data_IF_211704572508
#
_entry.id   IF_211704572508
#
_cell.length_a   1.000
_cell.length_b   1.000
_cell.length_c   1.000
_cell.angle_alpha   90.00
_cell.angle_beta   90.00
_cell.angle_gamma   90.00
#
_symmetry.space_group_name_H-M   'P 1'
#
loop_
_entity.id
_entity.type
_entity.pdbx_description
1 polymer ?
#
# COMPACT_ATOMS: atom_id res chain seq x y z
N UNK A 1 0.32 2.29 19.12
CA UNK A 1 0.14 1.26 18.96
C UNK A 1 -1.02 1.04 17.74
N UNK A 2 -0.42 0.59 16.23
CA UNK A 2 -1.91 0.73 15.27
C UNK A 2 -2.91 -0.46 15.93
N UNK A 3 -4.33 0.39 15.52
CA UNK A 3 -5.16 -0.78 16.01
C UNK A 3 -5.57 -1.83 14.64
N UNK A 4 -5.26 -2.85 16.17
CA UNK A 4 -5.53 -3.92 14.60
C UNK A 4 -7.16 -4.92 15.51
N UNK A 5 -7.47 -4.86 14.22
CA UNK A 5 -9.03 -5.54 14.86
C UNK A 5 -9.52 -6.85 13.54
N UNK A 6 -8.29 -6.94 13.31
CA UNK A 6 -8.94 -8.32 12.00
C UNK A 6 -9.17 -9.47 12.88
N UNK A 7 -8.53 -10.20 13.71
CA UNK A 7 -9.02 -11.40 14.53
C UNK A 7 -10.95 -11.25 14.98
N UNK A 8 -11.52 -9.79 15.11
CA UNK A 8 -12.43 -9.79 15.33
C UNK A 8 -13.49 -10.33 14.82
N UNK A 9 -13.37 -9.64 13.67
CA UNK A 9 -13.87 -9.87 11.91
C UNK A 9 -13.22 -10.78 10.71
N UNK A 10 -13.03 -11.81 11.42
CA UNK A 10 -11.92 -12.47 11.05
C UNK A 10 -13.53 -13.60 10.20
N UNK A 11 -14.59 -13.87 10.80
CA UNK A 11 -15.68 -14.81 10.39
C UNK A 11 -16.52 -13.37 11.00
N UNK A 12 -17.62 -13.32 9.72
CA UNK A 12 -18.63 -12.80 9.49
C UNK A 12 -19.99 -13.16 10.32
N UNK A 13 -20.26 -12.77 11.38
CA UNK A 13 -21.59 -13.01 12.35
C UNK A 13 -22.03 -11.95 12.46
N UNK A 14 -23.54 -12.07 12.85
CA UNK A 14 -24.40 -11.03 12.74
C UNK A 14 -24.20 -10.29 14.53
N UNK A 15 -23.89 -8.88 13.95
CA UNK A 15 -23.96 -8.20 15.11
C UNK A 15 -21.97 -7.98 15.26
N UNK A 16 -21.25 -8.45 14.38
CA UNK A 16 -19.94 -8.21 14.46
C UNK A 16 -19.36 -6.59 14.27
N UNK A 17 -20.04 -6.32 12.77
CA UNK A 17 -19.76 -4.93 13.05
C UNK A 17 -20.21 -3.87 13.75
N UNK A 18 -21.10 -4.19 14.46
CA UNK A 18 -21.89 -3.19 15.35
C UNK A 18 -20.93 -3.46 16.86
N UNK A 19 -20.16 -4.36 17.30
CA UNK A 19 -19.03 -4.37 17.89
C UNK A 19 -17.55 -3.03 17.92
N UNK A 20 -17.50 -2.51 16.43
CA UNK A 20 -16.31 -2.22 16.16
C UNK A 20 -17.00 -0.38 16.37
N UNK A 21 -18.42 -0.34 16.15
CA UNK A 21 -18.88 0.66 16.13
C UNK A 21 -18.65 1.19 17.82
N UNK A 22 -18.60 0.46 19.02
CA UNK A 22 -18.27 1.01 20.24
C UNK A 22 -16.86 0.76 20.62
N UNK A 23 -15.69 0.84 19.97
CA UNK A 23 -14.48 0.88 19.85
C UNK A 23 -14.14 2.67 20.00
N UNK A 24 -13.04 2.42 21.01
CA UNK A 24 -13.21 4.54 21.53
C UNK A 24 -11.80 4.63 20.41
N UNK A 25 -10.70 3.41 20.56
CA UNK A 25 -9.40 4.05 20.40
C UNK A 25 -8.97 3.28 18.75
N UNK A 26 -9.19 4.37 18.19
CA UNK A 26 -8.61 4.22 16.52
C UNK A 26 -10.09 4.57 15.85
N UNK A 27 -11.13 5.70 16.58
CA UNK A 27 -12.31 6.00 16.37
C UNK A 27 -12.86 7.39 15.82
N UNK A 28 -13.47 7.54 14.76
CA UNK A 28 -13.62 8.72 14.67
C UNK A 28 -14.46 9.23 15.40
N UNK A 29 -14.96 8.74 16.52
CA UNK A 29 -15.65 9.54 17.59
C UNK A 29 -14.74 10.47 18.52
N UNK A 30 -13.55 9.61 18.56
CA UNK A 30 -12.27 10.24 19.01
C UNK A 30 -11.61 11.19 18.28
N UNK A 31 -12.18 11.35 17.10
CA UNK A 31 -10.82 12.41 16.20
C UNK A 31 -11.58 13.47 15.99
N UNK A 32 -13.46 13.10 15.97
CA UNK A 32 -14.06 14.93 15.86
C UNK A 32 -15.00 15.25 17.35
N UNK A 33 -14.54 14.65 18.14
CA UNK A 33 -15.40 15.08 19.38
C UNK A 33 -15.30 17.08 19.87
N UNK A 34 -13.92 17.17 19.35
CA UNK A 34 -13.30 18.33 19.32
C UNK A 34 -14.35 19.22 18.61
N UNK A 35 -14.04 19.20 17.18
CA UNK A 35 -14.88 19.68 15.83
C UNK A 35 -16.56 19.77 16.31
N UNK A 36 -16.81 18.24 16.81
CA UNK A 36 -18.54 18.39 16.93
C UNK A 36 -19.04 19.07 18.09
N UNK A 37 -17.79 19.69 19.33
CA UNK A 37 -18.15 20.29 20.19
C UNK A 37 -18.37 21.82 20.01
N UNK A 38 -17.11 22.32 19.24
CA UNK A 38 -17.14 23.35 18.48
C UNK A 38 -18.25 23.66 18.06
N UNK A 39 -18.81 22.76 16.95
CA UNK A 39 -19.88 22.97 16.36
C UNK A 39 -20.67 22.94 16.56
N UNK A 40 -21.14 22.23 17.47
CA UNK A 40 -22.61 22.24 18.46
C UNK A 40 -22.69 23.38 19.56
N UNK A 41 -21.29 24.05 19.81
CA UNK A 41 -21.08 25.19 20.42
C UNK A 41 -21.44 27.03 19.57
N UNK A 42 -21.07 26.63 18.74
CA UNK A 42 -21.18 27.70 17.23
C UNK A 42 -23.04 27.36 16.52
N UNK A 43 -23.68 26.27 17.11
CA UNK A 43 -25.17 25.95 16.20
C UNK A 43 -25.80 26.76 17.63
N UNK A 44 -25.66 26.52 18.93
CA UNK A 44 -26.56 26.94 19.89
C UNK A 44 -26.36 28.22 20.25
N UNK A 45 -25.03 29.09 19.78
CA UNK A 45 -24.98 30.15 19.69
C UNK A 45 -25.97 31.22 18.78
N UNK A 46 -25.48 30.94 17.17
CA UNK A 46 -26.66 31.23 16.57
C UNK A 46 -27.58 31.31 16.52
N UNK A 47 -28.41 29.89 17.05
CA UNK A 47 -29.56 29.74 17.62
C UNK A 47 -30.19 30.48 18.46
N UNK A 48 -29.58 30.70 19.61
CA UNK A 48 -29.68 31.41 20.94
C UNK A 48 -29.62 33.24 19.94
N UNK A 49 -29.00 33.34 19.22
CA UNK A 49 -28.71 34.84 18.80
C UNK A 49 -29.95 35.31 17.56
N UNK A 50 -30.61 34.06 17.00
CA UNK A 50 -31.15 34.22 16.32
C UNK A 50 -32.84 34.18 17.14
N UNK A 51 -33.10 33.60 18.53
CA UNK A 51 -34.08 33.46 18.95
C UNK A 51 -34.58 34.71 19.39
N UNK A 52 -33.58 34.81 20.16
CA UNK A 52 -33.33 35.93 21.18
C UNK A 52 -33.04 37.65 20.86
N UNK A 53 -31.94 37.59 20.08
CA UNK A 53 -31.20 38.82 20.10
C UNK A 53 -31.71 39.86 18.69
N UNK A 54 -32.15 39.22 17.62
CA UNK A 54 -32.67 39.84 16.67
C UNK A 54 -34.08 40.14 16.42
N UNK A 55 -34.30 41.29 15.90
CA UNK A 55 -35.48 41.82 15.54
C UNK A 55 -36.02 40.98 14.17
N UNK A 56 -37.35 41.49 14.09
CA UNK A 56 -38.45 41.07 12.98
C UNK A 56 -37.68 41.06 11.65
N UNK A 57 -37.10 42.85 11.42
CA UNK A 57 -36.37 42.28 10.16
C UNK A 57 -35.33 42.19 9.78
N UNK A 58 -34.26 41.78 11.06
CA UNK A 58 -32.94 40.69 10.71
C UNK A 58 -33.34 39.38 10.94
N UNK A 59 -34.36 39.13 11.45
CA UNK A 59 -34.94 37.58 10.74
C UNK A 59 -35.17 37.58 10.09
N UNK A 60 -35.84 38.15 9.26
CA UNK A 60 -36.39 37.87 7.39
C UNK A 60 -35.22 38.09 6.60
N UNK A 61 -34.04 39.15 7.39
CA UNK A 61 -33.34 38.80 6.05
C UNK A 61 -32.26 37.82 6.39
N UNK A 62 -31.74 37.16 7.63
CA UNK A 62 -31.53 36.18 7.88
C UNK A 62 -31.90 34.88 7.25
N UNK A 63 -33.27 34.89 7.54
CA UNK A 63 -33.78 33.62 6.45
C UNK A 63 -33.43 33.63 4.95
N UNK A 64 -33.69 34.83 4.54
CA UNK A 64 -33.33 35.36 2.89
C UNK A 64 -32.34 34.64 2.54
N UNK A 65 -30.99 35.04 3.27
CA UNK A 65 -29.46 34.48 3.36
C UNK A 65 -29.39 33.40 3.20
N UNK A 66 -30.18 32.95 4.56
CA UNK A 66 -30.30 31.28 4.54
C UNK A 66 -30.60 30.62 3.02
N UNK A 67 -31.85 30.81 2.49
CA UNK A 67 -32.57 30.38 1.50
C UNK A 67 -31.48 30.67 0.10
N UNK A 68 -30.82 31.69 0.35
CA UNK A 68 -29.82 31.64 -0.89
C UNK A 68 -28.71 31.11 -0.80
N UNK A 69 -28.31 31.14 0.49
CA UNK A 69 -27.04 30.01 0.55
C UNK A 69 -27.43 28.68 0.25
N UNK A 70 -28.25 27.70 0.46
CA UNK A 70 -29.20 26.51 0.59
C UNK A 70 -29.02 26.16 -0.63
N UNK A 71 -29.61 27.21 -1.99
CA UNK A 71 -29.74 27.33 -3.13
C UNK A 71 -28.36 26.98 -4.11
N UNK A 72 -27.75 27.02 -3.95
CA UNK A 72 -25.85 27.69 -4.68
C UNK A 72 -25.57 26.58 -3.58
N UNK A 73 -25.65 26.09 -2.28
CA UNK A 73 -24.68 24.79 -2.06
C UNK A 73 -24.92 23.69 -2.72
N UNK A 74 -26.18 23.26 -3.12
CA UNK A 74 -26.67 22.03 -3.95
C UNK A 74 -25.59 22.05 -5.12
N UNK A 75 -25.01 23.32 -5.55
CA UNK A 75 -24.87 23.03 -7.00
C UNK A 75 -23.07 22.46 -6.65
N UNK A 76 -22.87 22.27 -5.66
CA UNK A 76 -21.76 21.98 -5.38
C UNK A 76 -21.14 20.44 -4.96
N UNK A 77 -20.95 19.34 -5.86
CA UNK A 77 -21.07 17.69 -5.46
C UNK A 77 -19.80 17.71 -4.26
N UNK A 78 -20.06 18.14 -3.41
CA UNK A 78 -19.38 18.02 -2.20
C UNK A 78 -18.94 16.70 -1.96
N UNK A 79 -19.93 15.63 -1.94
CA UNK A 79 -19.64 13.76 -1.15
C UNK A 79 -18.72 13.08 -2.74
N UNK A 80 -18.87 13.39 -3.68
CA UNK A 80 -18.24 13.06 -4.98
C UNK A 80 -16.90 13.37 -4.68
N UNK A 81 -16.56 14.74 -4.13
CA UNK A 81 -15.04 14.75 -4.60
C UNK A 81 -14.74 14.81 -3.17
N UNK A 82 -15.05 14.43 -2.18
CA UNK A 82 -14.67 13.82 -0.94
C UNK A 82 -14.16 12.51 -0.97
N UNK A 83 -15.84 11.75 -1.49
CA UNK A 83 -14.81 10.45 -1.53
C UNK A 83 -13.59 10.09 -2.96
N UNK A 84 -13.21 10.80 -3.79
CA UNK A 84 -12.26 11.19 -4.88
C UNK A 84 -10.82 11.58 -3.79
N UNK A 85 -11.04 12.27 -2.82
CA UNK A 85 -10.07 12.57 -1.87
C UNK A 85 -9.66 11.80 -0.90
N UNK A 86 -10.53 10.81 -0.44
CA UNK A 86 -10.47 9.67 0.75
C UNK A 86 -9.68 8.85 -0.22
N UNK A 87 -10.21 8.31 -1.06
CA UNK A 87 -9.68 7.25 -1.80
C UNK A 87 -8.33 7.41 -2.34
N UNK A 88 -7.83 8.43 -2.61
CA UNK A 88 -6.47 9.20 -3.08
C UNK A 88 -5.38 8.99 -1.89
N UNK A 89 -6.36 9.39 -0.79
CA UNK A 89 -5.59 9.33 0.64
C UNK A 89 -4.98 7.88 1.25
N UNK A 90 -6.27 7.02 1.28
CA UNK A 90 -5.80 6.07 1.26
C UNK A 90 -5.15 4.55 0.67
N UNK A 91 -4.99 5.21 -1.11
CA UNK A 91 -3.83 4.34 -1.88
C UNK A 91 -2.90 5.12 -1.67
N UNK A 92 -2.56 6.24 -1.48
CA UNK A 92 -1.27 6.78 -0.78
C UNK A 92 -0.92 6.11 0.62
N UNK A 93 -1.17 6.06 1.60
CA UNK A 93 -1.14 5.55 3.28
C UNK A 93 -1.01 3.70 2.64
N UNK A 94 -1.53 3.31 1.87
CA UNK A 94 -1.23 1.72 1.66
C UNK A 94 0.03 1.72 0.86
N UNK A 95 0.71 2.25 -0.11
CA UNK A 95 1.51 2.89 -0.80
C UNK A 95 2.35 3.00 0.24
N UNK A 96 2.98 3.94 0.72
CA UNK A 96 3.56 4.67 2.14
C UNK A 96 3.88 2.76 3.23
N UNK A 97 3.11 2.49 2.93
CA UNK A 97 3.29 1.06 3.76
C UNK A 97 4.30 -0.10 2.91
N UNK A 98 3.56 0.07 1.67
CA UNK A 98 4.49 -1.02 0.88
C UNK A 98 5.94 -0.77 0.73
N UNK A 99 6.09 0.91 1.03
CA UNK A 99 7.21 1.42 0.38
C UNK A 99 8.17 1.33 2.03
N UNK A 100 7.89 0.79 2.95
CA UNK A 100 8.79 0.41 4.30
C UNK A 100 9.89 -0.62 4.01
N UNK A 101 11.38 -0.34 3.84
CA UNK A 101 12.03 -1.23 3.33
C UNK A 101 12.34 -2.27 4.15
N UNK A 102 12.05 -3.54 4.10
CA UNK A 102 12.05 -4.62 4.44
C UNK A 102 13.69 -5.70 4.24
N UNK A 103 14.07 -5.88 5.36
CA UNK A 103 15.59 -6.73 5.03
C UNK A 103 15.32 -8.39 4.79
N UNK A 104 14.10 -9.05 4.32
CA UNK A 104 13.86 -10.64 4.10
C UNK A 104 14.78 -10.48 3.05
N UNK A 105 14.35 -9.99 1.80
CA UNK A 105 15.17 -10.72 0.64
C UNK A 105 16.63 -10.26 0.71
N UNK A 106 17.28 -8.86 1.52
CA UNK A 106 18.80 -8.95 1.17
C UNK A 106 19.18 -9.78 2.46
N UNK A 107 18.61 -10.05 3.27
CA UNK A 107 19.15 -11.08 4.30
C UNK A 107 19.56 -12.80 3.57
N UNK A 108 18.62 -12.86 3.21
CA UNK A 108 18.46 -14.57 2.36
C UNK A 108 19.47 -14.51 1.58
N UNK A 109 20.12 -13.22 0.83
CA UNK A 109 21.28 -13.08 -0.14
C UNK A 109 22.36 -12.82 0.23
N UNK A 110 22.40 -12.09 1.27
CA UNK A 110 23.60 -12.32 2.11
C UNK A 110 24.37 -13.54 2.64
N UNK A 111 22.89 -14.20 3.63
CA UNK A 111 23.55 -16.16 4.30
C UNK A 111 23.60 -16.34 3.64
N UNK A 112 23.26 -16.77 2.18
CA UNK A 112 23.12 -17.29 0.90
C UNK A 112 24.77 -17.44 -0.12
N UNK A 113 24.95 -16.47 0.29
CA UNK A 113 26.43 -16.19 -1.32
C UNK A 113 27.42 -15.70 -0.17
N UNK A 114 27.56 -14.70 1.35
CA UNK A 114 28.84 -14.64 1.60
C UNK A 114 28.88 -15.66 2.36
N UNK A 115 30.05 -17.00 2.49
CA UNK A 115 30.30 -18.11 2.91
C UNK A 115 31.49 -17.64 3.91
N UNK A 116 31.73 -18.85 4.75
CA UNK A 116 32.70 -18.71 5.65
C UNK A 116 32.20 -19.06 7.21
N UNK A 117 32.12 -20.24 7.72
CA UNK A 117 31.77 -20.06 9.73
C UNK A 117 32.47 -19.34 10.36
N UNK A 118 34.08 -18.81 9.86
CA UNK A 118 34.88 -18.49 11.13
C UNK A 118 34.62 -16.64 11.49
N UNK A 119 34.90 -15.95 11.89
CA UNK A 119 35.51 -14.61 12.89
C UNK A 119 34.66 -14.27 11.37
N UNK A 120 35.94 -13.80 10.42
CA UNK A 120 35.68 -13.04 9.28
C UNK A 120 34.41 -12.93 8.64
N UNK A 121 33.87 -14.71 8.31
CA UNK A 121 32.55 -14.70 7.21
C UNK A 121 31.10 -13.95 7.46
N UNK A 122 31.52 -13.98 9.45
CA UNK A 122 30.67 -13.73 10.29
C UNK A 122 30.75 -12.39 10.21
N UNK A 123 31.82 -11.86 10.54
CA UNK A 123 31.50 -10.13 10.61
C UNK A 123 31.17 -9.27 9.10
N UNK A 124 31.73 -10.27 8.03
CA UNK A 124 31.26 -9.87 6.74
C UNK A 124 29.51 -9.43 6.82
N UNK A 125 28.96 -10.70 7.15
CA UNK A 125 27.74 -10.47 6.76
C UNK A 125 26.96 -9.89 7.89
N UNK A 126 27.27 -10.09 9.33
CA UNK A 126 26.53 -9.23 10.02
C UNK A 126 26.89 -7.58 9.69
N UNK A 127 27.87 -7.43 8.76
CA UNK A 127 27.95 -5.35 8.60
C UNK A 127 27.78 -5.09 7.45
N UNK A 128 27.09 -6.47 6.63
CA UNK A 128 26.27 -6.04 5.27
C UNK A 128 24.92 -5.63 5.68
N UNK A 129 24.27 -6.76 6.59
CA UNK A 129 23.05 -6.69 6.83
C UNK A 129 22.77 -5.27 7.91
N UNK A 130 23.84 -4.92 8.30
CA UNK A 130 24.21 -3.84 9.54
C UNK A 130 24.04 -2.55 8.63
N UNK A 131 24.39 -2.57 7.49
CA UNK A 131 24.30 -1.24 6.48
C UNK A 131 23.22 -1.14 6.14
N UNK A 132 22.53 -2.39 5.30
CA UNK A 132 21.36 -2.43 5.12
C UNK A 132 19.73 -1.87 6.23
N UNK A 133 20.08 -2.04 7.29
CA UNK A 133 19.67 -1.66 8.54
C UNK A 133 19.89 0.00 8.74
N UNK A 134 20.96 -0.10 8.78
CA UNK A 134 20.80 1.43 8.58
C UNK A 134 20.82 2.20 8.24
N UNK A 135 20.74 1.96 6.40
CA UNK A 135 20.27 2.69 5.29
C UNK A 135 18.39 2.75 5.42
N UNK A 136 17.63 1.71 6.06
CA UNK A 136 16.62 1.76 6.28
C UNK A 136 15.83 2.69 7.29
N UNK A 137 16.93 2.68 8.87
CA UNK A 137 17.42 3.76 9.86
C UNK A 137 17.21 5.22 9.57
N UNK A 138 17.76 5.71 8.64
CA UNK A 138 18.33 6.67 8.00
C UNK A 138 17.24 7.57 7.48
N UNK A 139 16.35 6.76 6.58
CA UNK A 139 15.04 7.11 6.21
C UNK A 139 14.08 6.83 7.00
N UNK A 140 13.79 6.15 7.75
CA UNK A 140 12.43 6.15 8.89
C UNK A 140 13.11 7.07 9.87
N UNK A 141 14.07 7.48 10.17
CA UNK A 141 14.27 8.57 11.65
C UNK A 141 14.57 10.29 10.53
N UNK A 142 14.15 9.97 9.75
CA UNK A 142 13.92 11.37 8.89
C UNK A 142 12.36 11.53 8.21
N UNK A 143 11.08 10.27 8.18
CA UNK A 143 10.15 10.53 8.14
C UNK A 143 9.23 10.02 9.10
N UNK A 144 9.83 9.24 10.21
CA UNK A 144 9.12 8.94 11.77
C UNK A 144 9.05 9.56 12.58
N UNK A 145 8.39 10.16 12.97
CA UNK A 145 8.39 10.68 14.81
C UNK A 145 8.83 10.39 15.55
N UNK A 146 8.42 9.01 15.85
CA UNK A 146 8.54 8.13 17.05
C UNK A 146 10.16 7.66 16.88
N UNK A 147 10.34 7.30 15.56
CA UNK A 147 11.87 6.96 15.18
C UNK A 147 12.40 8.01 15.10
N UNK A 148 12.71 9.26 14.94
CA UNK A 148 13.04 10.63 15.00
C UNK A 148 13.21 10.33 16.74
N UNK A 149 12.41 10.43 17.58
CA UNK A 149 12.36 10.89 19.13
C UNK A 149 13.21 9.71 20.05
N UNK A 150 13.31 8.18 19.45
CA UNK A 150 14.13 7.58 19.45
C UNK A 150 15.91 7.48 19.45
N UNK A 151 15.70 7.95 18.41
CA UNK A 151 17.20 8.00 17.95
C UNK A 151 17.51 9.79 17.51
N UNK A 152 17.45 10.36 18.11
CA UNK A 152 17.68 12.00 18.07
C UNK A 152 18.98 12.54 17.48
N UNK A 153 20.01 11.52 17.65
CA UNK A 153 21.44 12.10 17.31
C UNK A 153 22.20 10.37 16.55
N UNK A 154 23.20 10.97 15.81
CA UNK A 154 23.91 10.10 15.22
C UNK A 154 24.96 9.07 16.60
N UNK A 155 25.34 9.68 17.93
CA UNK A 155 25.54 8.95 18.85
C UNK A 155 24.33 7.81 19.28
N UNK A 156 22.88 7.87 19.46
CA UNK A 156 22.12 6.95 19.74
C UNK A 156 22.03 6.19 18.28
N UNK A 157 22.22 6.02 17.17
CA UNK A 157 22.73 5.19 16.32
C UNK A 157 23.99 4.13 16.61
N UNK A 158 25.03 4.95 17.27
CA UNK A 158 25.98 4.41 17.66
C UNK A 158 26.04 3.47 18.69
N UNK A 159 25.26 3.81 20.14
CA UNK A 159 24.92 3.19 21.36
C UNK A 159 23.86 1.88 20.57
N UNK A 160 23.08 1.84 19.72
CA UNK A 160 22.00 1.03 19.31
C UNK A 160 22.65 -0.26 18.22
N UNK A 161 23.90 0.28 18.24
CA UNK A 161 24.99 -0.58 17.60
C UNK A 161 24.43 -0.84 15.89
N UNK A 162 23.93 0.10 14.91
CA UNK A 162 23.66 0.49 13.79
C UNK A 162 24.92 1.34 13.64
N UNK A 163 25.85 1.84 13.57
CA UNK A 163 26.76 2.70 13.39
C UNK A 163 27.68 2.37 14.51
N UNK A 164 29.63 2.16 14.01
CA UNK A 164 30.19 2.56 14.80
C UNK A 164 31.11 3.63 14.58
N UNK A 165 32.13 4.16 15.79
CA UNK A 165 32.57 5.18 15.89
C UNK A 165 33.20 5.87 14.54
N UNK A 166 33.66 4.68 14.21
CA UNK A 166 34.67 5.42 12.82
C UNK A 166 33.82 5.67 11.56
N UNK A 167 32.51 4.84 11.61
CA UNK A 167 31.59 4.52 10.74
C UNK A 167 30.78 6.40 10.48
N UNK A 168 30.46 6.53 11.69
CA UNK A 168 30.27 7.87 12.43
C UNK A 168 31.05 8.89 11.59
N UNK A 169 31.93 9.22 12.00
CA UNK A 169 33.21 10.11 11.96
C UNK A 169 33.36 10.32 10.25
N UNK A 170 33.22 9.05 9.16
CA UNK A 170 32.90 9.11 8.02
C UNK A 170 31.34 9.95 7.45
N UNK A 171 30.66 9.47 7.99
CA UNK A 171 29.17 9.57 7.70
C UNK A 171 28.86 11.18 8.35
N UNK A 172 29.39 11.79 8.88
CA UNK A 172 29.42 13.37 9.01
C UNK A 172 30.58 14.33 8.63
N UNK A 173 31.49 13.40 8.49
CA UNK A 173 32.87 14.22 7.90
C UNK A 173 31.92 14.33 6.02
N UNK A 174 31.36 13.50 5.44
CA UNK A 174 30.50 13.36 4.08
C UNK A 174 29.90 14.70 4.17
N UNK A 175 30.44 16.15 3.11
CA UNK A 175 29.96 17.25 2.99
C UNK A 175 29.00 17.04 1.97
N UNK A 176 27.78 16.83 2.12
CA UNK A 176 26.45 16.44 1.73
C UNK A 176 25.39 17.19 2.11
N UNK A 177 24.50 18.34 2.04
CA UNK A 177 23.06 18.78 2.68
C UNK A 177 22.03 17.81 2.55
N UNK A 178 22.15 17.09 1.23
CA UNK A 178 20.71 15.69 1.32
C UNK A 178 20.75 14.86 2.65
N UNK A 179 19.57 13.99 2.41
CA UNK A 179 19.79 12.89 3.54
C UNK A 179 20.88 11.58 3.15
N UNK A 180 21.74 11.08 3.81
CA UNK A 180 22.43 9.80 3.33
C UNK A 180 22.27 9.02 3.76
N UNK A 181 21.30 8.55 3.61
CA UNK A 181 20.80 6.71 3.89
C UNK A 181 21.42 6.13 2.30
N UNK A 182 21.73 6.73 1.45
CA UNK A 182 22.57 6.03 0.72
C UNK A 182 23.93 5.87 0.31
N UNK A 183 24.87 6.51 1.58
CA UNK A 183 26.02 6.00 2.12
C UNK A 183 26.10 4.78 2.58
N UNK A 184 25.41 4.53 3.61
CA UNK A 184 25.39 2.44 3.76
C UNK A 184 25.46 1.75 3.05
N UNK A 185 24.51 1.95 1.16
CA UNK A 185 24.69 1.46 0.27
C UNK A 185 25.94 1.45 -0.37
N UNK A 186 26.24 2.42 -0.26
CA UNK A 186 27.88 2.24 -1.19
C UNK A 186 29.01 1.87 -0.01
N UNK A 187 28.65 1.86 1.01
CA UNK A 187 29.42 0.87 1.65
C UNK A 187 29.35 -0.57 1.84
N UNK A 188 28.35 -0.99 1.74
CA UNK A 188 27.68 -2.64 1.60
C UNK A 188 28.15 -2.83 -0.08
N UNK A 189 27.83 -2.09 -0.98
CA UNK A 189 28.49 -2.58 -2.36
C UNK A 189 29.93 -2.81 -2.41
N UNK A 190 30.74 -1.65 -1.62
CA UNK A 190 31.80 -1.74 -2.17
C UNK A 190 33.11 -3.02 -1.05
N UNK A 191 31.54 -3.39 0.23
CA UNK A 191 32.06 -4.16 0.82
C UNK A 191 31.91 -5.79 0.53
N UNK A 192 30.69 -6.06 -0.19
CA UNK A 192 30.56 -6.78 -0.86
C UNK A 192 31.34 -7.55 -2.00
N UNK A 193 32.14 -6.35 -2.66
CA UNK A 193 33.26 -6.80 -3.92
C UNK A 193 34.52 -7.08 -2.85
N UNK A 194 34.79 -6.06 -2.14
CA UNK A 194 36.02 -6.84 -1.04
C UNK A 194 35.51 -8.32 -0.58
N UNK A 195 34.28 -8.66 -0.31
CA UNK A 195 34.28 -10.35 0.12
C UNK A 195 34.27 -10.78 -0.84
N UNK A 196 34.40 -10.48 -2.27
CA UNK A 196 34.08 -11.76 -3.46
C UNK A 196 35.54 -11.32 -3.77
N UNK A 197 36.74 -10.65 -3.65
CA UNK A 197 37.99 -9.88 -4.02
C UNK A 197 38.70 -11.39 -2.40
N UNK A 198 38.00 -11.56 -1.38
CA UNK A 198 38.78 -12.51 -0.39
C UNK A 198 37.68 -14.21 -0.83
N UNK A 199 37.44 -14.01 -1.41
CA UNK A 199 36.94 -15.80 -1.71
C UNK A 199 35.60 -15.83 -0.89
N UNK A 200 35.16 -15.37 -0.43
CA UNK A 200 34.29 -15.17 0.41
C UNK A 200 32.48 -15.35 -0.40
N UNK A 201 32.50 -14.80 -1.54
CA UNK A 201 31.48 -15.10 -2.41
C UNK A 201 31.90 -15.42 -3.69
N UNK A 202 31.15 -16.80 -3.93
CA UNK A 202 31.80 -17.68 -5.00
C UNK A 202 31.97 -17.54 -5.86
N UNK A 203 31.44 -16.36 -6.89
CA UNK A 203 31.38 -15.86 -8.19
C UNK A 203 30.47 -14.37 -8.62
N UNK A 204 31.24 -14.41 -9.61
CA UNK A 204 30.07 -13.28 -10.01
C UNK A 204 28.64 -12.83 -10.10
N UNK A 205 27.73 -14.29 -10.41
CA UNK A 205 26.52 -14.29 -10.37
C UNK A 205 25.95 -14.03 -8.97
N UNK A 206 26.99 -14.59 -8.05
CA UNK A 206 26.51 -14.14 -6.61
C UNK A 206 26.67 -12.95 -6.06
N UNK A 207 27.61 -12.07 -6.81
CA UNK A 207 27.89 -10.68 -6.26
C UNK A 207 26.75 -9.68 -7.08
N UNK A 208 26.29 -10.26 -7.82
CA UNK A 208 25.30 -9.57 -9.02
C UNK A 208 23.79 -9.66 -8.13
N UNK A 209 23.45 -10.86 -7.60
CA UNK A 209 22.00 -11.22 -6.95
C UNK A 209 22.92 -10.18 -5.53
N UNK A 210 23.47 -9.92 -4.64
CA UNK A 210 23.78 -9.50 -4.00
C UNK A 210 23.68 -7.49 -4.29
N UNK A 211 24.57 -7.07 -5.06
CA UNK A 211 23.66 -5.84 -5.75
C UNK A 211 22.11 -5.60 -6.37
N UNK A 212 21.60 -6.53 -6.53
CA UNK A 212 20.10 -6.75 -7.10
C UNK A 212 19.47 -6.22 -5.79
N UNK A 213 19.69 -7.10 -5.00
CA UNK A 213 18.95 -6.90 -3.96
C UNK A 213 18.95 -6.19 -2.78
N UNK A 214 20.32 -5.53 -2.94
CA UNK A 214 20.25 -3.71 -2.04
C UNK A 214 19.74 -3.01 -3.42
N UNK A 215 20.15 -2.88 -4.47
CA UNK A 215 18.96 -1.88 -5.15
C UNK A 215 17.94 -2.17 -5.18
N UNK A 216 17.19 -3.39 -5.26
CA UNK A 216 15.79 -3.43 -4.21
C UNK A 216 15.46 -2.98 -3.54
N UNK A 217 16.00 -2.74 -2.55
CA UNK A 217 16.24 -2.31 -0.83
C UNK A 217 16.29 -1.01 -1.27
N UNK A 218 17.13 -0.34 -1.47
CA UNK A 218 17.62 0.50 -1.68
C UNK A 218 16.45 1.50 -2.18
N UNK A 219 15.62 0.67 -3.67
CA UNK A 219 14.60 1.68 -4.08
C UNK A 219 13.48 1.49 -3.20
N UNK A 220 12.54 0.85 -2.26
CA UNK A 220 11.86 1.14 -1.31
C UNK A 220 12.28 2.14 -0.14
N UNK A 221 13.88 2.19 -0.06
CA UNK A 221 14.14 2.79 1.41
C UNK A 221 14.03 5.10 0.57
N UNK A 222 14.50 4.52 -1.17
CA UNK A 222 13.75 5.97 -1.96
C UNK A 222 12.50 6.54 -2.32
N UNK A 223 12.05 5.39 -2.32
CA UNK A 223 10.31 5.38 -2.78
C UNK A 223 9.62 6.23 -1.70
N UNK A 224 9.87 5.51 -0.94
CA UNK A 224 9.87 5.77 1.10
C UNK A 224 10.17 7.33 1.14
N UNK A 225 11.72 7.92 1.01
CA UNK A 225 11.91 9.43 1.25
C UNK A 225 11.06 10.15 -0.05
N UNK A 226 10.50 9.44 -1.19
CA UNK A 226 9.69 10.34 -2.41
C UNK A 226 8.65 10.45 -1.31
N UNK A 227 7.87 9.54 -0.90
CA UNK A 227 6.52 9.94 -0.17
C UNK A 227 6.20 11.06 0.94
N UNK A 228 7.31 11.02 1.67
CA UNK A 228 7.82 12.23 2.92
C UNK A 228 7.59 13.72 1.89
N UNK A 229 8.81 13.92 0.86
CA UNK A 229 8.79 14.88 0.02
C UNK A 229 7.79 15.50 -0.97
N UNK A 230 7.34 14.38 -1.34
CA UNK A 230 6.04 14.66 -2.45
C UNK A 230 4.70 14.60 -1.34
N UNK A 231 4.22 15.85 -1.29
CA UNK A 231 3.27 15.42 -0.38
C UNK A 231 1.38 15.87 -1.38
N UNK A 232 0.55 15.48 -0.77
CA UNK A 232 -0.49 15.51 -1.60
C UNK A 232 -0.86 17.46 -2.04
N UNK A 233 -0.71 17.56 -2.98
CA UNK A 233 -1.45 19.24 -3.57
C UNK A 233 -2.06 19.62 -2.80
N UNK A 234 -1.85 20.95 -2.02
CA UNK A 234 -2.37 21.77 -0.70
C UNK A 234 -3.53 21.96 -1.86
N UNK A 235 -3.87 21.91 -3.18
CA UNK A 235 -5.09 22.98 -3.75
C UNK A 235 -6.49 21.28 -2.92
N UNK A 236 -6.13 20.17 -3.54
CA UNK A 236 -6.97 19.09 -2.99
C UNK A 236 -7.74 18.78 -1.58
N UNK A 237 -6.63 19.73 -0.77
CA UNK A 237 -7.26 19.71 1.21
C UNK A 237 -7.52 20.65 0.88
N UNK A 238 -8.03 22.08 0.33
CA UNK A 238 -8.19 23.07 0.24
C UNK A 238 -9.46 22.88 0.10
N UNK A 239 -9.70 22.25 -1.24
CA UNK A 239 -11.04 22.26 -1.67
C UNK A 239 -12.14 21.55 -1.12
N UNK A 240 -12.06 20.99 0.21
CA UNK A 240 -12.90 20.27 0.85
C UNK A 240 -13.57 20.79 1.64
N UNK A 241 -13.16 21.92 2.40
CA UNK A 241 -14.00 22.97 3.48
C UNK A 241 -15.33 22.98 3.23
N UNK A 242 -16.62 22.54 4.27
CA UNK A 242 -17.49 22.02 3.86
C UNK A 242 -18.48 23.07 4.47
N UNK A 243 -18.56 24.32 4.56
CA UNK A 243 -19.30 25.75 4.37
C UNK A 243 -20.57 25.03 4.27
N UNK A 244 -21.07 24.03 4.75
CA UNK A 244 -22.91 23.82 3.82
C UNK A 244 -24.00 24.05 5.48
N UNK A 245 -24.40 24.90 5.27
CA UNK A 245 -25.77 24.77 5.52
C UNK A 245 -27.12 24.27 5.28
N UNK A 246 -27.50 23.35 5.57
CA UNK A 246 -29.24 22.67 5.65
C UNK A 246 -30.32 23.99 5.92
N UNK A 247 -31.34 24.58 4.97
CA UNK A 247 -32.32 25.00 5.81
C UNK A 247 -33.00 23.89 4.49
N UNK A 248 -34.27 24.09 5.21
CA UNK A 248 -35.90 23.32 5.08
C UNK A 248 -36.38 22.34 5.76
N UNK A 249 -36.33 22.18 7.15
CA UNK A 249 -37.34 21.22 8.03
C UNK A 249 -38.37 21.92 8.45
N UNK A 250 -39.59 22.10 8.02
CA UNK A 250 -40.66 22.61 8.73
C UNK A 250 -41.19 21.67 10.09
N UNK A 251 -40.07 21.42 10.57
CA UNK A 251 -40.00 20.46 12.20
C UNK A 251 -38.76 21.67 12.82
N UNK A 252 -39.43 22.60 13.84
CA UNK A 252 -38.49 22.73 14.83
C UNK A 252 -38.24 21.91 15.97
N UNK A 253 -37.37 21.03 15.57
CA UNK A 253 -37.27 19.75 16.81
C UNK A 253 -36.27 20.40 18.16
N UNK A 254 -35.85 21.53 18.03
CA UNK A 254 -34.93 22.12 18.60
C UNK A 254 -33.43 21.58 19.20
N UNK A 255 -33.35 20.44 18.43
CA UNK A 255 -32.05 20.03 18.73
C UNK A 255 -31.90 19.63 16.73
N UNK A 256 -31.11 19.86 16.18
CA UNK A 256 -30.27 19.39 14.78
C UNK A 256 -30.18 18.37 14.30
N UNK A 257 -30.63 17.23 14.53
CA UNK A 257 -30.47 15.74 14.14
C UNK A 257 -29.56 15.75 12.93
N UNK A 258 -30.52 15.99 12.02
CA UNK A 258 -30.00 15.65 11.03
C UNK A 258 -28.55 16.74 10.30
N UNK A 259 -28.41 17.43 10.96
CA UNK A 259 -27.41 18.32 10.88
C UNK A 259 -26.21 17.74 11.20
N UNK A 260 -26.12 17.52 12.80
CA UNK A 260 -25.35 16.61 13.31
C UNK A 260 -24.98 15.85 12.57
N UNK A 261 -25.60 14.61 12.09
CA UNK A 261 -25.43 13.97 11.58
C UNK A 261 -24.75 13.81 10.23
N UNK A 262 -24.89 14.64 9.28
CA UNK A 262 -24.29 15.43 8.46
C UNK A 262 -22.77 15.35 8.64
N UNK A 263 -22.73 16.70 9.43
CA UNK A 263 -21.75 16.78 10.17
C UNK A 263 -20.35 16.08 10.21
N UNK A 264 -21.04 14.93 11.16
CA UNK A 264 -20.34 13.76 11.60
C UNK A 264 -20.13 13.16 10.17
N UNK A 265 -20.88 13.17 9.13
CA UNK A 265 -20.68 12.16 8.10
C UNK A 265 -19.15 12.73 7.07
N UNK A 266 -19.65 14.27 6.95
CA UNK A 266 -18.59 14.68 6.08
C UNK A 266 -17.64 15.18 6.39
N UNK A 267 -17.20 15.76 7.85
CA UNK A 267 -15.57 16.18 8.56
C UNK A 267 -15.30 15.14 9.28
N UNK A 268 -16.18 13.85 9.58
CA UNK A 268 -15.89 12.37 10.05
C UNK A 268 -14.79 11.73 8.25
N UNK A 269 -15.27 11.73 7.22
CA UNK A 269 -14.63 11.74 6.31
C UNK A 269 -13.67 12.12 5.84
N UNK A 270 -13.51 13.48 6.30
CA UNK A 270 -12.77 14.28 6.02
C UNK A 270 -11.42 13.76 6.96
N UNK A 271 -11.54 14.06 8.33
CA UNK A 271 -11.26 13.63 9.07
C UNK A 271 -10.26 12.30 8.91
N UNK A 272 -10.92 11.27 8.31
CA UNK A 272 -10.42 10.01 7.78
C UNK A 272 -9.04 10.26 6.95
N UNK A 273 -8.99 11.18 6.12
CA UNK A 273 -8.25 11.28 5.22
C UNK A 273 -7.08 12.46 5.89
N UNK A 274 -7.58 12.99 6.66
CA UNK A 274 -6.57 13.88 7.56
C UNK A 274 -5.54 13.03 8.51
N UNK A 275 -5.85 12.17 9.14
CA UNK A 275 -5.31 10.82 9.74
C UNK A 275 -4.07 10.55 8.59
N UNK A 276 -4.89 9.74 8.08
CA UNK A 276 -4.07 9.09 7.10
C UNK A 276 -3.45 9.13 6.12
N UNK A 277 -3.14 10.39 6.05
CA UNK A 277 -2.16 11.25 5.14
C UNK A 277 -0.65 11.36 5.91
N UNK A 278 -0.35 10.95 6.92
CA UNK A 278 1.37 10.78 7.37
C UNK A 278 0.94 9.95 8.36
N UNK A 279 1.47 8.33 7.78
CA UNK A 279 1.24 7.64 8.85
C UNK A 279 2.26 6.82 9.16
N UNK A 280 3.37 7.90 9.63
CA UNK A 280 4.38 7.86 10.08
C UNK A 280 4.66 8.77 11.60
N UNK A 281 3.52 9.60 11.99
CA UNK A 281 3.51 10.58 12.91
C UNK A 281 3.34 9.00 14.63
N UNK A 282 2.09 9.69 15.12
CA UNK A 282 1.69 8.71 16.76
C UNK A 282 0.07 9.08 17.35
N UNK A 283 -0.20 9.12 16.01
CA UNK A 283 -1.94 8.85 16.06
C UNK A 283 -2.40 6.94 16.17
N UNK A 284 -3.36 6.88 16.16
CA UNK A 284 -3.91 5.60 16.80
C UNK A 284 -3.32 4.21 15.70
N UNK A 285 -3.56 4.86 14.51
CA UNK A 285 -3.78 4.20 13.37
C UNK A 285 -2.45 3.99 12.47
N UNK A 286 -1.42 5.41 12.93
CA UNK A 286 0.34 5.23 12.60
C UNK A 286 0.90 3.65 12.69
N UNK A 287 1.77 3.91 11.46
CA UNK A 287 2.64 2.53 11.25
C UNK A 287 3.98 2.31 12.63
N UNK A 288 3.50 1.16 13.56
CA UNK A 288 4.59 0.80 14.48
C UNK A 288 5.99 0.52 14.18
N UNK A 289 6.58 2.02 13.32
CA UNK A 289 7.92 2.00 12.62
C UNK A 289 9.02 1.48 13.92
N UNK A 290 9.02 1.57 14.56
CA UNK A 290 10.10 1.10 15.93
C UNK A 290 10.38 -0.71 16.05
N UNK A 291 9.10 -0.69 16.27
CA UNK A 291 8.46 -2.20 15.96
C UNK A 291 9.27 -2.62 15.15
N UNK A 292 9.16 -2.39 13.65
CA UNK A 292 9.57 -2.95 12.28
C UNK A 292 10.91 -2.71 12.21
N UNK A 293 11.86 -1.67 12.77
CA UNK A 293 13.15 -1.72 13.30
C UNK A 293 13.59 -2.97 14.04
N UNK A 294 12.89 -2.52 15.14
CA UNK A 294 13.43 -4.31 15.83
C UNK A 294 13.03 -5.65 15.42
N UNK A 295 12.01 -6.02 14.58
CA UNK A 295 11.83 -7.13 14.26
C UNK A 295 13.01 -7.10 12.93
N UNK A 296 12.96 -6.23 12.35
CA UNK A 296 13.85 -5.90 11.14
C UNK A 296 15.22 -6.37 11.31
N UNK A 297 16.18 -5.80 12.48
CA UNK A 297 17.14 -5.69 12.73
C UNK A 297 17.70 -7.11 13.29
N UNK A 298 16.33 -7.81 14.41
CA UNK A 298 16.30 -8.95 15.37
C UNK A 298 16.78 -10.16 14.14
N UNK A 299 15.62 -10.33 13.27
CA UNK A 299 15.53 -11.12 12.09
C UNK A 299 17.04 -11.31 11.51
N UNK A 300 17.17 -10.33 10.42
CA UNK A 300 18.17 -9.95 10.08
C UNK A 300 19.78 -10.46 10.72
N UNK A 301 19.86 -10.02 12.01
CA UNK A 301 21.50 -10.75 12.74
C UNK A 301 20.66 -12.64 12.93
N UNK A 302 19.92 -12.50 13.52
CA UNK A 302 19.59 -14.41 13.52
C UNK A 302 20.09 -15.08 12.48
N UNK A 303 19.53 -14.98 10.66
CA UNK A 303 19.46 -15.54 9.65
C UNK A 303 21.24 -15.81 9.60
N UNK A 304 22.10 -14.45 9.63
CA UNK A 304 23.39 -14.29 9.41
C UNK A 304 24.48 -14.88 10.64
N UNK A 305 23.90 -14.95 11.54
CA UNK A 305 24.82 -15.94 12.70
C UNK A 305 24.10 -17.07 12.92
N UNK A 306 23.12 -17.45 13.74
CA UNK A 306 22.57 -18.38 14.31
C UNK A 306 22.40 -19.54 13.83
N UNK A 307 21.63 -19.25 12.16
CA UNK A 307 21.18 -20.06 11.66
C UNK A 307 22.53 -19.80 10.60
N UNK A 308 22.90 -19.53 10.37
CA UNK A 308 24.02 -19.64 8.84
C UNK A 308 24.90 -21.14 9.10
N UNK A 309 24.66 -21.77 8.16
CA UNK A 309 25.09 -22.99 8.13
C UNK A 309 24.12 -24.14 9.38
N UNK A 310 23.41 -23.46 9.90
CA UNK A 310 22.84 -25.00 10.07
C UNK A 310 21.19 -25.44 9.53
N UNK A 311 21.78 -26.29 9.18
CA UNK A 311 20.57 -26.97 8.43
C UNK A 311 20.11 -28.15 9.31
N UNK A 312 19.15 -28.36 9.18
CA UNK A 312 18.29 -29.59 9.64
C UNK A 312 18.68 -31.00 8.68
N UNK A 313 18.78 -31.85 9.52
CA UNK A 313 19.23 -32.99 8.99
C UNK A 313 18.41 -33.99 7.74
N UNK A 314 18.69 -33.99 6.49
CA UNK A 314 18.05 -34.13 5.68
C UNK A 314 16.96 -36.03 6.11
N UNK A 315 15.72 -35.72 6.06
CA UNK A 315 15.09 -36.69 6.89
C UNK A 315 13.64 -36.97 5.35
N UNK A 316 13.31 -38.28 5.07
CA UNK A 316 12.63 -38.62 3.85
C UNK A 316 11.14 -37.64 4.85
N UNK A 317 10.64 -37.22 4.06
CA UNK A 317 8.84 -36.74 4.64
C UNK A 317 8.11 -37.83 4.75
N UNK A 318 7.02 -37.73 5.67
CA UNK A 318 5.89 -38.12 5.64
C UNK A 318 5.15 -38.99 4.50
N UNK A 319 5.58 -38.21 3.76
CA UNK A 319 4.44 -38.09 1.94
C UNK A 319 5.89 -39.37 1.27
N UNK A 320 6.96 -39.26 1.37
CA UNK A 320 7.87 -39.64 1.04
C UNK A 320 7.37 -40.78 -0.36
N UNK A 321 6.38 -42.02 0.09
CA UNK A 321 5.89 -43.20 -0.71
C UNK A 321 4.43 -42.84 -1.42
N UNK A 322 4.26 -41.73 -0.92
CA UNK A 322 2.98 -41.52 -1.24
C UNK A 322 3.17 -40.79 -2.66
N UNK A 323 2.09 -41.29 -3.38
CA UNK A 323 1.77 -40.86 -4.82
C UNK A 323 0.46 -39.66 -4.82
N UNK A 324 -0.21 -39.42 -3.83
CA UNK A 324 -1.21 -38.74 -3.49
C UNK A 324 -1.14 -37.87 -1.83
N UNK A 325 0.51 -36.80 -2.47
CA UNK A 325 0.14 -36.30 -0.76
C UNK A 325 -0.56 -35.39 -0.01
N UNK A 326 -0.97 -35.35 0.64
CA UNK A 326 -2.50 -35.07 1.77
C UNK A 326 -2.44 -34.78 2.86
N UNK A 327 -2.02 -33.38 3.18
CA UNK A 327 -1.82 -32.93 4.77
C UNK A 327 -3.15 -32.88 5.14
N UNK A 328 -3.31 -33.65 6.55
CA UNK A 328 -4.10 -33.99 7.55
C UNK A 328 -5.26 -32.73 7.93
N UNK A 329 -5.87 -32.80 8.37
CA UNK A 329 -7.41 -31.79 8.86
C UNK A 329 -7.44 -32.15 10.54
N UNK A 330 -7.62 -31.16 11.14
CA UNK A 330 -7.37 -31.62 12.46
C UNK A 330 -8.77 -31.32 12.83
N UNK A 331 -9.16 -31.87 14.39
CA UNK A 331 -10.55 -32.02 14.69
C UNK A 331 -11.53 -30.58 14.53
N UNK A 332 -10.44 -29.23 14.60
CA UNK A 332 -11.38 -27.70 14.48
C UNK A 332 -11.42 -27.59 13.12
N UNK A 333 -10.74 -28.40 12.08
CA UNK A 333 -10.47 -28.04 10.72
C UNK A 333 -11.47 -28.68 9.87
N UNK A 334 -12.71 -28.77 9.45
CA UNK A 334 -13.09 -29.41 8.72
C UNK A 334 -12.78 -29.62 7.24
N UNK A 335 -12.84 -31.02 7.11
CA UNK A 335 -12.02 -31.11 5.58
C UNK A 335 -12.95 -30.52 4.86
N UNK A 336 -12.65 -30.14 3.33
CA UNK A 336 -13.59 -29.03 2.09
C UNK A 336 -14.57 -30.12 1.63
N UNK A 337 -16.06 -29.46 1.94
CA UNK A 337 -17.06 -30.34 0.93
C UNK A 337 -17.32 -30.25 -0.19
N UNK A 338 -16.19 -30.02 -1.15
CA UNK A 338 -16.37 -29.32 -2.55
C UNK A 338 -15.38 -30.40 -3.03
N UNK A 339 -16.05 -30.53 -4.20
CA UNK A 339 -14.93 -30.47 -5.67
C UNK A 339 -13.64 -30.22 -5.74
N UNK A 340 -12.61 -30.65 -5.70
CA UNK A 340 -11.41 -29.96 -6.22
C UNK A 340 -11.69 -29.19 -7.10
N UNK A 341 -11.33 -27.77 -7.59
CA UNK A 341 -11.36 -26.67 -8.41
C UNK A 341 -10.48 -27.02 -9.81
N UNK A 342 -10.87 -27.08 -10.76
CA UNK A 342 -10.34 -27.83 -11.75
C UNK A 342 -9.97 -26.73 -12.75
N UNK A 343 -10.77 -25.31 -12.87
CA UNK A 343 -11.07 -24.13 -13.45
C UNK A 343 -12.52 -24.33 -14.06
N UNK A 344 -12.98 -22.97 -14.49
CA UNK A 344 -14.42 -22.78 -14.65
C UNK A 344 -14.73 -23.59 -15.78
N UNK A 345 -13.89 -23.35 -16.84
CA UNK A 345 -14.22 -24.08 -18.32
C UNK A 345 -14.64 -25.44 -17.82
N UNK A 346 -14.41 -26.34 -17.01
CA UNK A 346 -14.73 -27.88 -16.81
C UNK A 346 -15.87 -28.07 -16.31
N UNK A 347 -16.44 -26.93 -15.51
CA UNK A 347 -17.99 -26.92 -15.46
C UNK A 347 -19.05 -26.53 -16.32
N UNK A 348 -18.28 -26.39 -17.77
CA UNK A 348 -19.23 -26.08 -19.07
C UNK A 348 -19.54 -27.41 -19.78
N UNK A 349 -20.93 -27.55 -19.48
CA UNK A 349 -21.65 -28.90 -20.11
C UNK A 349 -21.29 -28.70 -22.03
N UNK A 350 -20.91 -30.06 -22.28
CA UNK A 350 -20.96 -29.60 -23.88
C UNK A 350 -21.91 -30.75 -24.24
N UNK A 351 -22.54 -30.36 -25.42
CA UNK A 351 -23.93 -31.86 -26.03
C UNK A 351 -22.80 -32.39 -27.04
N UNK A 352 -22.72 -33.86 -27.07
CA UNK A 352 -21.81 -34.93 -27.55
C UNK A 352 -21.42 -34.71 -29.34
N UNK A 353 -22.60 -33.67 -29.30
CA UNK A 353 -22.62 -33.32 -31.26
C UNK A 353 -21.81 -32.28 -31.16
N UNK A 354 -21.64 -31.10 -30.12
CA UNK A 354 -20.39 -30.44 -30.59
C UNK A 354 -19.34 -30.84 -29.96
N UNK A 355 -18.91 -31.75 -29.43
CA UNK A 355 -17.49 -32.38 -28.90
C UNK A 355 -17.17 -32.91 -30.49
N UNK A 356 -17.34 -33.02 -31.55
CA UNK A 356 -16.81 -33.89 -32.63
C UNK A 356 -16.27 -32.43 -33.45
N UNK A 357 -15.14 -32.97 -33.36
CA UNK A 357 -13.55 -32.57 -34.69
C UNK A 357 -14.30 -32.22 -35.86
N UNK A 358 -14.43 -30.61 -36.25
CA UNK A 358 -15.39 -30.53 -37.85
C UNK A 358 -14.10 -30.54 -38.24
N UNK A 359 -14.48 -31.54 -40.03
CA UNK A 359 -12.97 -31.61 -40.65
C UNK A 359 -12.61 -29.87 -41.23
N UNK A 360 -11.30 -30.01 -41.20
CA UNK A 360 -10.23 -29.17 -41.13
C UNK A 360 -10.36 -28.78 -42.72
N UNK A 361 -11.59 -28.56 -43.53
CA UNK A 361 -11.85 -27.80 -45.02
C UNK A 361 -10.14 -27.44 -45.49
N UNK A 362 -9.78 -28.22 -46.27
CA UNK A 362 -8.46 -27.76 -47.16
C UNK A 362 -8.75 -26.12 -47.36
N UNK A 363 -8.02 -25.27 -47.12
CA UNK A 363 -8.50 -24.14 -47.73
C UNK A 363 -6.80 -24.59 -48.99
N UNK A 364 -7.31 -25.11 -49.98
CA UNK A 364 -7.33 -25.03 -50.97
C UNK A 364 -6.66 -23.84 -51.67
N UNK A 365 -5.58 -23.82 -52.09
CA UNK A 365 -4.51 -22.61 -52.95
C UNK A 365 -5.35 -22.55 -53.88
N UNK A 366 -6.46 -21.83 -54.28
CA UNK A 366 -6.75 -21.50 -55.73
C UNK A 366 -6.40 -20.18 -55.68
N UNK A 367 -6.29 -19.82 -56.81
CA UNK A 367 -5.52 -18.32 -57.11
C UNK A 367 -6.87 -17.61 -57.70
N UNK A 368 -7.22 -17.05 -56.83
CA UNK A 368 -8.32 -16.02 -57.33
C UNK A 368 -8.22 -15.09 -57.98
N UNK A 369 -9.08 -15.82 -59.23
CA UNK A 369 -10.14 -14.85 -60.62
C UNK A 369 -10.66 -13.49 -59.81
N UNK A 370 -10.08 -12.25 -60.59
CA UNK A 370 -10.20 -11.15 -59.88
C UNK A 370 -11.39 -10.36 -60.02
N UNK A 371 -13.09 -11.34 -59.86
CA UNK A 371 -13.62 -10.65 -60.75
C UNK A 371 -15.35 -11.22 -59.85
N UNK A 372 -14.61 -11.74 -59.04
CA UNK A 372 -16.49 -12.42 -57.83
C UNK A 372 -16.02 -11.28 -56.53
N UNK A 373 -16.94 -10.79 -56.26
CA UNK A 373 -17.47 -9.86 -55.50
C UNK A 373 -17.51 -10.95 -53.81
N UNK A 374 -17.08 -10.28 -52.84
CA UNK A 374 -16.48 -10.72 -51.62
C UNK A 374 -17.89 -11.47 -50.47
N UNK A 375 -17.70 -12.30 -50.22
CA UNK A 375 -19.07 -12.86 -49.52
C UNK A 375 -19.36 -11.76 -48.26
N UNK A 376 -20.64 -11.25 -48.15
CA UNK A 376 -20.78 -10.83 -46.89
C UNK A 376 -20.45 -11.71 -45.53
N UNK A 377 -20.19 -11.01 -44.41
CA UNK A 377 -20.37 -11.96 -43.29
C UNK A 377 -21.48 -11.61 -42.57
N UNK A 378 -22.43 -12.62 -41.97
CA UNK A 378 -23.74 -13.03 -41.51
C UNK A 378 -24.23 -11.98 -40.41
N UNK A 379 -24.86 -11.53 -40.28
CA UNK A 379 -25.80 -10.20 -39.53
C UNK A 379 -25.32 -11.04 -38.29
N UNK A 380 -24.79 -10.32 -37.49
CA UNK A 380 -25.19 -10.80 -35.92
C UNK A 380 -26.01 -9.68 -35.29
N UNK A 381 -26.59 -10.29 -34.16
CA UNK A 381 -27.80 -9.63 -33.95
C UNK A 381 -27.51 -8.96 -32.72
N UNK A 382 -27.32 -7.61 -32.65
CA UNK A 382 -27.09 -7.14 -31.98
C UNK A 382 -27.63 -6.70 -30.64
N UNK A 383 -26.63 -7.10 -29.09
CA UNK A 383 -26.61 -6.75 -27.78
C UNK A 383 -26.09 -5.47 -27.31
N UNK A 384 -27.35 -4.34 -27.08
CA UNK A 384 -26.33 -3.13 -26.47
C UNK A 384 -25.49 -3.20 -25.32
N UNK A 385 -24.62 -2.88 -25.45
CA UNK A 385 -23.49 -2.13 -24.70
C UNK A 385 -22.95 -0.65 -24.52
N UNK A 386 -23.45 -0.14 -23.67
CA UNK A 386 -23.19 1.48 -23.72
C UNK A 386 -21.73 1.78 -23.55
N UNK A 387 -21.00 2.91 -24.13
CA UNK A 387 -20.49 3.92 -23.18
C UNK A 387 -18.91 3.61 -23.99
N UNK A 388 -18.57 4.17 -25.04
CA UNK A 388 -16.92 5.04 -25.09
C UNK A 388 -17.40 6.33 -25.96
N UNK A 389 -16.87 7.42 -25.01
CA UNK A 389 -16.82 8.52 -25.83
C UNK A 389 -15.35 8.33 -26.37
N UNK A 390 -16.02 9.22 -28.04
CA UNK A 390 -14.41 9.05 -29.01
C UNK A 390 -14.09 10.66 -28.79
N UNK A 391 -12.89 10.76 -29.13
CA UNK A 391 -12.27 11.88 -29.75
C UNK A 391 -11.18 11.69 -30.55
N UNK A 392 -11.22 12.39 -31.82
CA UNK A 392 -10.80 12.65 -32.97
C UNK A 392 -9.84 13.65 -32.83
N UNK A 393 -8.49 13.65 -33.78
CA UNK A 393 -8.33 14.31 -34.76
C UNK A 393 -6.37 13.92 -35.52
N UNK A 394 -6.63 13.96 -36.54
CA UNK A 394 -5.99 14.17 -37.64
C UNK A 394 -4.60 14.83 -37.72
N UNK A 395 -3.64 14.54 -38.17
CA UNK A 395 -2.23 15.07 -38.21
C UNK A 395 -0.51 13.82 -38.82
N UNK A 396 -0.65 14.12 -39.90
CA UNK A 396 0.19 13.34 -40.93
C UNK A 396 1.49 13.00 -40.70
N UNK A 397 2.34 12.38 -41.25
CA UNK A 397 3.71 12.54 -41.97
C UNK A 397 4.56 11.55 -41.22
N UNK A 398 5.41 10.80 -42.28
CA UNK A 398 6.77 10.31 -42.62
C UNK A 398 7.27 9.12 -41.95
N UNK A 399 7.49 8.13 -42.41
CA UNK A 399 8.03 6.78 -41.89
C UNK A 399 9.76 7.27 -43.00
N UNK A 400 10.66 6.47 -42.84
CA UNK A 400 11.04 5.42 -42.37
C UNK A 400 12.63 4.84 -41.99
N UNK A 401 12.09 3.48 -41.57
CA UNK A 401 13.32 2.40 -41.76
C UNK A 401 13.83 2.15 -39.87
N UNK A 402 13.72 1.06 -39.50
CA UNK A 402 14.36 0.40 -38.54
C UNK A 402 15.65 -0.20 -38.96
N UNK A 403 16.51 -0.78 -37.90
CA UNK A 403 16.06 -2.08 -37.09
C UNK A 403 16.53 -2.49 -35.85
N UNK A 404 16.05 -3.28 -34.94
CA UNK A 404 17.00 -4.10 -33.73
C UNK A 404 17.00 -3.91 -32.07
N UNK A 405 16.47 -4.92 -31.86
CA UNK A 405 16.91 -5.35 -30.53
C UNK A 405 15.86 -5.60 -29.72
N UNK A 406 15.13 -6.84 -29.54
CA UNK A 406 14.91 -7.64 -28.23
C UNK A 406 14.92 -7.50 -26.96
N UNK A 407 14.38 -7.92 -26.51
CA UNK A 407 13.82 -7.47 -25.25
C UNK A 407 12.72 -7.18 -23.71
N UNK A 408 11.68 -7.76 -24.06
CA UNK A 408 10.38 -8.33 -23.66
C UNK A 408 10.89 -8.43 -22.07
N UNK A 409 10.43 -7.33 -21.25
CA UNK A 409 10.47 -7.34 -19.57
C UNK A 409 9.10 -7.89 -19.32
N UNK A 410 9.09 -9.03 -18.78
CA UNK A 410 7.39 -9.49 -18.70
C UNK A 410 7.38 -8.75 -16.75
N UNK A 411 6.56 -8.32 -16.41
CA UNK A 411 6.44 -7.93 -14.85
C UNK A 411 5.50 -8.67 -14.19
N UNK A 412 6.10 -9.61 -13.71
CA UNK A 412 5.93 -10.86 -13.16
C UNK A 412 5.05 -9.94 -12.07
N UNK A 413 4.03 -10.04 -11.19
CA UNK A 413 3.23 -9.92 -10.18
C UNK A 413 3.54 -11.12 -8.99
N UNK A 414 4.90 -10.73 -8.19
CA UNK A 414 4.77 -11.69 -7.66
C UNK A 414 3.53 -11.65 -6.21
N UNK A 415 2.84 -12.14 -5.83
CA UNK A 415 1.96 -12.36 -5.15
C UNK A 415 2.46 -12.80 -4.04
N UNK A 416 2.72 -11.90 -2.88
CA UNK A 416 3.27 -11.93 -1.31
C UNK A 416 2.21 -12.70 -0.46
N UNK A 417 2.78 -13.89 -0.16
CA UNK A 417 1.81 -14.23 1.10
C UNK A 417 1.31 -13.86 2.05
N UNK A 418 0.27 -13.73 2.28
CA UNK A 418 -0.61 -12.82 3.55
C UNK A 418 0.02 -13.47 5.06
N UNK A 419 0.82 -12.37 5.59
CA UNK A 419 1.03 -13.00 6.94
C UNK A 419 0.24 -12.87 8.14
N UNK A 420 -0.19 -14.03 7.75
CA UNK A 420 -1.34 -14.67 9.20
C UNK A 420 0.21 -15.63 10.39
N UNK A 421 -0.20 -15.35 11.81
CA UNK A 421 0.25 -16.10 12.16
C UNK A 421 1.79 -15.77 13.36
N UNK A 422 1.32 -14.47 13.82
CA UNK A 422 2.53 -14.07 15.18
C UNK A 422 1.57 -13.62 16.16
N UNK A 423 1.21 -14.69 17.22
CA UNK A 423 0.44 -14.41 18.30
C UNK A 423 1.52 -13.38 19.35
#
# INVERSE_FOLDING_TARGET
>A
MTVTYTSRVATARFGGFSQLLLLWRGSIYKLLYRELLLFLGAYLGLSLAYRFLLSESQRRLFEKLVLYCDKSADLIPVSFVLGFYVALVLERWWGQFRAVPAPDGLMVAVAGSVHGADARGRILRRTLLRYGGLAALLVLRAVSTPVYKRFPTTDHLVQAGFLTREERRRLEGLRSPYNKFWVPCAWFAALAGQARREGRVRDDCALKLLMEELNRFRAHCSLLFHYDWISVPLVYTQFLDPAQGYAGHELDLGVPVFTLLQFFFYVGWLKVAEQLINPFGEDDDDFETNTLIDRNFQVSMLAVDELYGEVPALERDRYWDSTCPRAPYTAAAAPPRQPTFRGSAFDVTLAKEEMQFQPLEDVGDSPGDPTDPAPRPPSATRRHSLLHPKSGSEGEGGSPENPLGDGGTQDQWLLYPSADHVV
#
